data_IF_058701002013
#
_entry.id   IF_058701002013
#
_cell.length_a   1.000
_cell.length_b   1.000
_cell.length_c   1.000
_cell.angle_alpha   90.00
_cell.angle_beta   90.00
_cell.angle_gamma   90.00
#
_symmetry.space_group_name_H-M   'P 1'
#
loop_
_entity.id
_entity.type
_entity.pdbx_description
1 polymer ?
#
# COMPACT_ATOMS: atom_id res chain seq x y z
N UNK A 1 0.31 -15.98 -35.60
CA UNK A 1 -0.72 -16.00 -34.47
C UNK A 1 0.21 -15.40 -33.18
N UNK A 2 -0.25 -14.00 -33.32
CA UNK A 2 0.26 -13.22 -32.13
C UNK A 2 -0.71 -13.94 -30.60
N UNK A 3 0.29 -14.48 -29.77
CA UNK A 3 -1.05 -14.77 -28.45
C UNK A 3 -0.82 -13.78 -28.01
N UNK A 4 -2.50 -12.96 -27.57
CA UNK A 4 -2.98 -12.62 -27.09
C UNK A 4 -2.22 -12.51 -25.73
N UNK A 5 -1.78 -11.68 -24.87
CA UNK A 5 -1.40 -11.67 -23.40
C UNK A 5 -2.11 -11.52 -22.78
N UNK A 6 -2.78 -12.48 -21.64
CA UNK A 6 -3.83 -12.11 -21.04
C UNK A 6 -3.39 -11.66 -19.56
N UNK A 7 -2.11 -11.44 -18.98
CA UNK A 7 -1.28 -10.92 -17.81
C UNK A 7 0.03 -10.49 -18.13
N UNK A 8 0.16 -9.30 -18.04
CA UNK A 8 1.45 -8.84 -17.72
C UNK A 8 2.54 -8.65 -16.93
N UNK A 9 3.82 -9.69 -16.92
CA UNK A 9 4.02 -10.02 -15.78
C UNK A 9 5.81 -9.26 -15.56
N UNK A 10 5.81 -8.13 -15.23
CA UNK A 10 7.37 -7.20 -14.90
C UNK A 10 7.73 -8.18 -14.42
N UNK A 11 9.40 -8.41 -14.48
CA UNK A 11 10.27 -8.96 -13.64
C UNK A 11 11.29 -7.92 -13.04
N UNK A 12 11.43 -7.72 -11.65
CA UNK A 12 12.28 -7.03 -10.90
C UNK A 12 12.20 -5.47 -11.17
N UNK A 13 11.22 -5.35 -11.49
CA UNK A 13 10.51 -4.03 -12.49
C UNK A 13 9.09 -3.58 -11.10
N UNK A 14 8.64 -2.31 -11.01
CA UNK A 14 7.49 -1.71 -9.82
C UNK A 14 6.89 -0.56 -10.71
N UNK A 15 5.77 -0.64 -11.72
CA UNK A 15 5.21 0.48 -12.13
C UNK A 15 4.89 1.77 -11.45
N UNK A 16 4.70 2.28 -11.74
CA UNK A 16 4.40 3.99 -11.11
C UNK A 16 3.24 3.97 -11.56
N UNK A 17 2.12 3.20 -11.96
CA UNK A 17 0.98 3.16 -12.35
C UNK A 17 0.48 1.98 -12.70
N UNK A 18 -1.08 2.33 -12.67
CA UNK A 18 -1.42 0.42 -13.55
C UNK A 18 -1.63 0.80 -14.69
N UNK A 19 -0.69 -1.11 -15.31
CA UNK A 19 -0.37 -0.94 -16.46
C UNK A 19 -1.59 -0.63 -17.75
N UNK A 20 -1.33 -0.36 -18.55
CA UNK A 20 -2.35 -0.06 -20.18
C UNK A 20 -1.93 -0.86 -20.93
N UNK A 21 -2.96 -1.35 -21.62
CA UNK A 21 -2.08 -1.82 -23.36
C UNK A 21 -1.57 -0.79 -23.99
N UNK A 22 -0.57 -0.78 -25.07
CA UNK A 22 0.07 -0.10 -25.24
C UNK A 22 -1.24 0.82 -26.91
N UNK A 23 -1.56 -0.12 -27.27
CA UNK A 23 -2.68 0.26 -28.64
C UNK A 23 -3.82 0.49 -28.26
N UNK A 24 -4.15 0.35 -27.04
CA UNK A 24 -5.93 0.20 -26.67
C UNK A 24 -6.22 1.56 -25.57
N UNK A 25 -4.87 1.70 -24.78
CA UNK A 25 -5.14 2.30 -23.40
C UNK A 25 -5.54 1.49 -22.44
N UNK A 26 -6.68 0.06 -22.57
CA UNK A 26 -7.17 -0.36 -21.51
C UNK A 26 -5.91 -0.61 -20.61
N UNK A 27 -6.73 -1.06 -19.18
CA UNK A 27 -6.24 -1.49 -18.01
C UNK A 27 -6.07 -2.81 -18.30
N UNK A 28 -4.61 -3.34 -17.69
CA UNK A 28 -4.45 -4.59 -18.09
C UNK A 28 -4.11 -5.36 -16.49
N UNK A 29 -4.78 -6.64 -16.55
CA UNK A 29 -3.89 -7.73 -15.20
C UNK A 29 -2.56 -7.61 -15.83
N UNK A 30 -2.32 -7.53 -14.18
CA UNK A 30 -0.68 -7.18 -14.01
C UNK A 30 0.23 -7.99 -12.94
N UNK A 31 0.96 -8.83 -12.76
CA UNK A 31 1.75 -9.06 -11.58
C UNK A 31 3.32 -8.85 -11.43
N UNK A 32 3.80 -8.49 -10.71
CA UNK A 32 5.09 -8.16 -10.46
C UNK A 32 6.00 -9.24 -9.70
N UNK A 33 7.00 -10.02 -10.75
CA UNK A 33 7.41 -10.79 -10.64
C UNK A 33 8.94 -10.42 -9.56
N UNK A 34 9.21 -10.56 -7.96
CA UNK A 34 9.71 -9.70 -7.48
C UNK A 34 10.37 -10.73 -6.41
N UNK A 35 11.84 -10.59 -6.02
CA UNK A 35 13.08 -11.44 -5.28
C UNK A 35 12.89 -10.94 -3.90
N UNK A 36 13.45 -11.73 -2.81
CA UNK A 36 13.68 -11.10 -1.34
C UNK A 36 15.18 -10.68 -2.05
N UNK A 37 15.65 -10.87 -2.61
CA UNK A 37 17.60 -10.43 -2.47
C UNK A 37 17.76 -9.69 -4.16
N UNK A 38 18.58 -9.49 -4.72
CA UNK A 38 19.25 -9.47 -6.29
C UNK A 38 18.94 -10.54 -6.95
N UNK A 39 18.72 -11.87 -6.70
CA UNK A 39 19.15 -13.20 -7.27
C UNK A 39 17.71 -14.03 -7.29
N UNK A 40 17.52 -14.45 -8.31
CA UNK A 40 16.55 -15.34 -8.51
C UNK A 40 16.58 -17.04 -7.72
N UNK A 41 17.73 -17.74 -7.53
CA UNK A 41 18.01 -18.45 -7.04
C UNK A 41 18.80 -18.47 -5.39
N UNK A 42 18.79 -18.91 -4.96
CA UNK A 42 20.41 -19.22 -3.53
C UNK A 42 21.00 -18.98 -4.14
N UNK A 43 21.95 -17.87 -3.04
CA UNK A 43 23.66 -17.59 -3.31
C UNK A 43 23.89 -17.54 -1.71
N UNK A 44 24.69 -18.41 -1.23
CA UNK A 44 25.45 -18.20 -0.04
C UNK A 44 25.36 -17.15 0.59
N UNK A 45 26.87 -16.07 -0.33
CA UNK A 45 27.25 -15.01 -0.52
C UNK A 45 26.53 -13.91 -0.71
N UNK A 46 25.11 -13.55 -0.71
CA UNK A 46 24.16 -12.46 -1.47
C UNK A 46 24.24 -11.50 -0.29
N UNK A 47 24.63 -10.71 -1.08
CA UNK A 47 24.04 -9.15 0.42
C UNK A 47 23.57 -8.18 -0.06
N UNK A 48 22.67 -8.49 -1.22
CA UNK A 48 21.68 -7.64 -1.31
C UNK A 48 20.24 -7.67 -1.17
N UNK A 49 20.05 -8.19 0.18
CA UNK A 49 18.61 -8.89 0.93
C UNK A 49 18.00 -7.40 0.94
N UNK A 50 16.53 -7.68 0.62
CA UNK A 50 15.94 -6.62 0.72
C UNK A 50 15.51 -6.39 2.47
N UNK A 51 15.11 -5.38 3.02
CA UNK A 51 14.75 -5.29 4.71
C UNK A 51 13.26 -5.78 4.06
N UNK A 52 12.53 -6.45 5.20
CA UNK A 52 10.69 -6.80 5.31
C UNK A 52 10.11 -5.16 5.37
N UNK A 53 10.53 -4.36 5.88
CA UNK A 53 10.08 -3.29 5.39
C UNK A 53 9.66 -2.98 3.94
N UNK A 54 10.54 -3.00 3.42
CA UNK A 54 10.98 -2.89 1.72
C UNK A 54 10.13 -3.73 1.07
N UNK A 55 9.74 -5.03 1.69
CA UNK A 55 9.14 -6.06 0.96
C UNK A 55 7.89 -5.78 1.03
N UNK A 56 7.11 -5.30 2.11
CA UNK A 56 5.69 -4.77 2.71
C UNK A 56 5.31 -3.70 2.11
N UNK A 57 6.42 -2.73 2.03
CA UNK A 57 5.84 -1.54 0.53
C UNK A 57 5.97 -1.95 -0.07
N UNK A 58 6.56 -2.65 -0.87
CA UNK A 58 6.52 -3.22 -2.66
C UNK A 58 5.36 -4.16 -2.61
N UNK A 59 4.17 -4.87 -1.39
CA UNK A 59 3.55 -5.32 -1.04
C UNK A 59 2.21 -4.53 -1.76
N UNK A 60 1.63 -3.85 -1.19
CA UNK A 60 1.76 -2.53 -1.11
C UNK A 60 1.41 -1.49 -2.02
N UNK A 61 2.79 -1.66 -2.50
CA UNK A 61 2.74 -0.80 -3.98
C UNK A 61 2.17 -1.48 -4.88
N UNK A 62 2.50 -2.21 -5.05
CA UNK A 62 1.93 -2.94 -5.76
C UNK A 62 0.63 -3.27 -5.94
N UNK A 63 -0.54 -3.55 -4.85
CA UNK A 63 -2.19 -3.67 -4.91
C UNK A 63 -2.37 -2.23 -4.96
N UNK A 64 -1.96 -1.01 -4.55
CA UNK A 64 -2.01 0.18 -4.98
C UNK A 64 -2.28 0.49 -6.25
N UNK A 65 -1.57 -0.27 -7.27
CA UNK A 65 -1.63 0.36 -8.93
C UNK A 65 -2.38 -1.01 -9.01
N UNK A 66 -3.23 -2.11 -8.37
CA UNK A 66 -3.76 -2.62 -9.32
C UNK A 66 -3.76 -3.93 -9.69
N UNK A 67 -1.94 -4.54 -8.76
CA UNK A 67 -1.63 -5.29 -9.30
C UNK A 67 -1.55 -6.19 -8.27
N UNK A 68 -1.36 -7.50 -8.87
CA UNK A 68 -0.45 -8.65 -7.88
C UNK A 68 1.16 -8.67 -7.94
N UNK A 69 1.34 -9.09 -6.46
CA UNK A 69 2.70 -9.41 -6.34
C UNK A 69 2.96 -11.04 -6.28
N UNK A 70 3.50 -11.64 -7.35
CA UNK A 70 4.36 -13.11 -7.15
C UNK A 70 6.32 -12.52 -6.20
N UNK A 71 6.34 -13.46 -5.32
CA UNK A 71 7.74 -13.06 -4.32
C UNK A 71 8.19 -14.31 -4.36
N UNK A 72 9.48 -14.31 -5.29
CA UNK A 72 10.03 -15.52 -5.27
C UNK A 72 11.03 -16.11 -3.94
N UNK A 73 11.25 -16.56 -3.46
CA UNK A 73 12.25 -17.40 -2.89
C UNK A 73 13.12 -18.51 -2.84
N UNK A 74 14.70 -18.08 -3.36
CA UNK A 74 15.22 -18.97 -3.68
C UNK A 74 15.58 -19.94 -2.49
N UNK A 75 15.28 -21.61 -2.54
CA UNK A 75 15.90 -22.65 -1.53
C UNK A 75 17.47 -23.03 -1.47
N UNK A 76 17.53 -23.72 -0.48
CA UNK A 76 18.76 -23.78 -0.38
C UNK A 76 19.35 -24.57 -1.73
N UNK A 77 20.24 -25.70 -1.48
CA UNK A 77 20.60 -27.12 -2.28
C UNK A 77 19.78 -28.37 -1.23
N UNK A 78 20.11 -28.12 0.03
CA UNK A 78 19.03 -28.88 0.71
C UNK A 78 17.47 -29.00 0.86
N UNK A 79 16.83 -28.03 -0.10
CA UNK A 79 15.19 -27.97 0.15
C UNK A 79 14.80 -27.08 0.88
N UNK A 80 15.37 -26.13 1.53
CA UNK A 80 15.02 -25.67 3.15
C UNK A 80 15.56 -23.75 2.61
N UNK A 81 14.85 -22.92 2.90
CA UNK A 81 14.96 -21.22 2.90
C UNK A 81 16.34 -21.05 4.13
N UNK A 82 16.84 -20.03 3.34
CA UNK A 82 17.90 -19.80 4.08
C UNK A 82 17.21 -19.00 5.76
N UNK A 83 17.70 -18.81 6.41
CA UNK A 83 17.79 -18.25 7.85
C UNK A 83 17.13 -16.70 7.39
N UNK A 84 17.75 -16.18 6.91
CA UNK A 84 17.39 -14.59 6.53
C UNK A 84 16.03 -14.59 5.52
N UNK A 85 15.86 -15.55 4.98
CA UNK A 85 14.78 -15.17 3.92
C UNK A 85 13.54 -15.61 5.15
N UNK A 86 13.94 -17.02 5.93
CA UNK A 86 12.69 -17.20 7.09
C UNK A 86 12.59 -16.47 8.02
N UNK A 87 13.59 -15.41 8.39
CA UNK A 87 13.08 -14.03 9.15
C UNK A 87 12.14 -12.95 8.54
N UNK A 88 12.83 -12.79 7.03
CA UNK A 88 11.98 -11.75 6.66
C UNK A 88 10.31 -12.01 6.36
N UNK A 89 10.15 -13.86 5.96
CA UNK A 89 8.59 -14.62 5.75
C UNK A 89 8.46 -14.29 7.22
N UNK A 90 8.58 -14.64 8.61
CA UNK A 90 7.79 -14.70 9.67
C UNK A 90 7.70 -12.49 9.75
N UNK A 91 8.46 -11.98 9.34
CA UNK A 91 7.59 -10.46 9.97
C UNK A 91 7.02 -10.29 8.84
N UNK A 92 7.18 -10.48 7.26
CA UNK A 92 5.51 -10.57 6.54
C UNK A 92 4.35 -11.25 7.09
N UNK A 93 4.50 -12.29 7.69
CA UNK A 93 3.28 -13.04 8.07
C UNK A 93 2.78 -12.38 9.43
N UNK A 94 3.38 -11.78 10.27
CA UNK A 94 3.32 -10.85 11.22
C UNK A 94 2.49 -9.84 10.82
N UNK A 95 3.27 -9.24 9.95
CA UNK A 95 2.14 -7.81 9.33
C UNK A 95 1.05 -8.21 8.87
N UNK A 96 0.87 -9.48 7.69
CA UNK A 96 -0.42 -9.93 7.09
C UNK A 96 -0.97 -10.26 7.83
N UNK A 97 -1.04 -10.96 9.04
CA UNK A 97 -1.64 -11.48 10.15
C UNK A 97 -2.67 -10.59 10.91
N UNK A 98 -2.32 -9.42 10.48
CA UNK A 98 -3.34 -8.25 11.08
C UNK A 98 -3.94 -6.96 10.10
N UNK A 99 -2.69 -7.06 8.95
CA UNK A 99 -2.99 -6.37 7.81
C UNK A 99 -3.68 -6.58 6.50
N UNK A 100 -4.01 -8.09 6.92
CA UNK A 100 -4.58 -8.52 5.03
C UNK A 100 -5.61 -7.85 4.97
N UNK A 101 -6.82 -7.61 5.26
CA UNK A 101 -8.08 -7.03 4.47
C UNK A 101 -7.86 -5.59 4.07
N UNK A 102 -6.43 -5.01 3.88
CA UNK A 102 -5.83 -4.16 3.95
C UNK A 102 -5.34 -4.29 1.84
N UNK A 103 -4.96 -5.44 1.83
CA UNK A 103 -4.35 -6.51 0.65
C UNK A 103 -5.48 -7.12 -0.07
N UNK A 104 -6.05 -8.47 0.59
CA UNK A 104 -7.20 -9.20 -0.23
C UNK A 104 -8.01 -8.64 -0.40
N UNK A 105 -8.98 -9.04 -1.13
CA UNK A 105 -9.74 -8.62 -2.04
C UNK A 105 -10.05 -6.69 -2.40
N UNK A 106 -8.69 -6.15 -2.38
CA UNK A 106 -8.15 -4.82 -2.68
C UNK A 106 -7.24 -4.44 -3.85
N UNK A 107 -7.36 -3.28 -4.12
CA UNK A 107 -7.06 -3.18 -5.53
C UNK A 107 -7.44 -1.53 -5.71
N UNK A 108 -6.17 -0.95 -6.65
CA UNK A 108 -6.42 0.66 -6.52
C UNK A 108 -7.87 1.32 -6.32
N UNK A 109 -7.23 2.30 -5.38
CA UNK A 109 -8.83 3.51 -4.92
C UNK A 109 -8.96 3.76 -6.36
N UNK A 110 -10.62 4.34 -6.11
CA UNK A 110 -10.92 5.25 -7.38
C UNK A 110 -10.54 6.40 -7.92
N UNK A 111 -10.15 6.49 -8.70
CA UNK A 111 -9.77 7.68 -9.69
C UNK A 111 -10.25 9.08 -9.03
N UNK A 112 -11.23 9.26 -8.60
CA UNK A 112 -11.17 10.78 -7.93
C UNK A 112 -10.76 10.52 -6.34
N UNK A 113 -10.43 9.60 -5.98
CA UNK A 113 -9.72 9.45 -4.29
C UNK A 113 -8.18 9.30 -4.61
N UNK A 114 -7.36 8.73 -5.63
CA UNK A 114 -6.30 8.81 -5.83
C UNK A 114 -5.53 9.99 -5.89
N UNK A 115 -5.88 11.22 -6.59
CA UNK A 115 -5.43 12.66 -6.22
C UNK A 115 -5.13 13.19 -4.95
N UNK A 116 -5.83 12.55 -4.07
CA UNK A 116 -6.50 13.05 -2.40
C UNK A 116 -5.14 12.12 -1.53
N UNK A 117 -4.40 11.45 -2.59
CA UNK A 117 -3.78 10.27 -1.27
C UNK A 117 -2.80 11.36 -1.06
N UNK A 118 -2.31 11.51 0.38
CA UNK A 118 -0.77 12.49 1.16
C UNK A 118 -0.03 11.78 0.78
N UNK A 119 1.26 12.92 0.62
CA UNK A 119 2.48 12.72 0.14
C UNK A 119 3.10 11.69 1.69
N UNK A 120 4.06 10.15 1.47
CA UNK A 120 4.54 9.70 2.43
C UNK A 120 3.36 8.65 2.61
N UNK A 121 1.79 8.59 1.96
CA UNK A 121 0.84 7.39 2.02
C UNK A 121 0.88 6.44 0.68
N UNK A 122 0.03 5.67 0.63
CA UNK A 122 -0.86 4.79 -0.03
C UNK A 122 -2.19 4.04 -0.16
N UNK A 123 -2.75 4.47 -0.83
CA UNK A 123 -4.36 3.95 -0.75
C UNK A 123 -4.38 2.50 -1.48
N UNK A 124 -5.45 1.45 -0.91
CA UNK A 124 -5.94 0.49 -1.86
C UNK A 124 -7.21 0.56 -1.03
N UNK A 125 -8.29 -0.06 -1.68
CA UNK A 125 -9.84 0.35 -1.55
C UNK A 125 -10.23 -1.10 -1.72
N UNK A 126 -11.26 -1.65 -0.80
CA UNK A 126 -11.64 -3.14 -1.06
C UNK A 126 -12.83 -2.83 -2.42
N UNK A 127 -12.82 -4.10 -2.95
CA UNK A 127 -13.33 -3.97 -4.83
C UNK A 127 -15.39 -3.98 -4.19
N UNK A 128 -16.04 -3.53 -3.03
CA UNK A 128 -16.90 -2.66 -2.84
C UNK A 128 -17.22 -1.53 -3.01
N UNK A 129 -15.84 -0.68 -2.78
CA UNK A 129 -15.71 0.61 -2.67
C UNK A 129 -16.62 1.20 -1.53
N UNK A 130 -16.22 0.04 -0.06
CA UNK A 130 -16.87 0.95 1.13
C UNK A 130 -15.46 1.11 2.11
N UNK A 131 -14.37 0.37 2.04
CA UNK A 131 -13.33 0.54 2.97
C UNK A 131 -12.32 1.82 1.91
N UNK A 132 -11.56 1.73 2.77
CA UNK A 132 -10.44 3.02 2.52
C UNK A 132 -9.23 2.38 2.96
N UNK A 133 -8.25 1.53 2.93
CA UNK A 133 -6.91 2.08 3.42
C UNK A 133 -5.91 2.58 2.94
N UNK A 134 -5.59 2.96 4.09
CA UNK A 134 -3.97 4.56 4.30
C UNK A 134 -3.12 3.90 4.57
N UNK A 135 -2.03 3.57 3.89
CA UNK A 135 -0.65 2.84 4.17
C UNK A 135 -0.28 4.08 4.62
N UNK A 136 0.79 4.25 5.86
CA UNK A 136 1.82 4.81 6.15
C UNK A 136 3.01 4.85 6.21
N UNK A 137 3.31 5.10 4.99
CA UNK A 137 5.64 4.73 4.73
C UNK A 137 5.93 6.29 4.97
N UNK A 138 5.11 6.92 5.60
CA UNK A 138 5.51 7.81 6.45
C UNK A 138 4.52 7.86 7.16
N UNK A 139 5.04 8.37 9.01
CA UNK A 139 4.26 8.52 9.81
C UNK A 139 4.32 9.97 10.36
N UNK A 140 3.18 10.88 10.00
CA UNK A 140 2.79 12.03 10.28
C UNK A 140 2.95 12.04 11.97
N UNK A 141 3.48 13.46 11.67
CA UNK A 141 3.24 14.26 13.47
C UNK A 141 1.77 14.77 13.92
N UNK A 142 1.43 13.90 14.85
CA UNK A 142 0.07 13.95 15.51
C UNK A 142 -1.36 14.23 14.68
N UNK A 143 -1.02 14.60 12.96
CA UNK A 143 -2.07 14.69 12.20
C UNK A 143 -1.89 14.21 10.63
N UNK A 144 -3.20 13.85 10.50
CA UNK A 144 -2.77 13.15 9.14
C UNK A 144 -4.06 14.37 8.36
N UNK A 145 -3.74 15.07 7.60
CA UNK A 145 -4.48 16.09 6.28
C UNK A 145 -5.50 15.22 5.11
N UNK A 146 -6.86 14.72 4.97
CA UNK A 146 -7.10 14.56 4.17
C UNK A 146 -7.99 15.71 3.08
N UNK A 147 -7.30 16.44 2.46
CA UNK A 147 -8.35 17.49 1.03
C UNK A 147 -9.24 16.77 0.62
N UNK A 148 -10.80 17.02 0.82
CA UNK A 148 -11.40 16.43 -0.33
C UNK A 148 -12.49 15.12 0.68
N UNK A 149 -11.81 14.92 1.93
CA UNK A 149 -12.46 14.32 2.50
C UNK A 149 -13.86 14.02 3.33
N UNK A 150 -13.72 15.05 3.74
CA UNK A 150 -15.09 15.93 4.64
C UNK A 150 -16.38 15.49 4.19
N UNK A 151 -17.15 14.87 5.19
CA UNK A 151 -18.03 14.36 4.40
C UNK A 151 -18.15 13.03 4.16
N UNK A 152 -16.76 12.15 3.46
CA UNK A 152 -17.32 10.92 3.11
C UNK A 152 -16.83 10.12 4.62
N UNK A 153 -16.27 10.21 5.37
CA UNK A 153 -16.10 9.44 6.26
C UNK A 153 -16.86 9.15 7.39
N UNK A 154 -17.22 7.65 7.40
CA UNK A 154 -18.16 7.40 8.80
C UNK A 154 -17.49 7.31 9.86
N UNK A 155 -16.43 6.42 9.76
CA UNK A 155 -15.48 6.06 10.93
C UNK A 155 -14.03 5.64 10.63
N UNK A 156 -13.30 5.64 11.56
CA UNK A 156 -11.60 5.38 11.19
C UNK A 156 -11.03 4.42 12.10
N UNK A 157 -9.96 3.75 12.17
CA UNK A 157 -8.88 2.84 13.46
C UNK A 157 -8.16 2.26 12.47
N UNK A 158 -6.86 2.18 13.19
CA UNK A 158 -5.95 1.15 13.48
C UNK A 158 -6.43 -0.02 12.86
N UNK A 159 -5.59 -0.46 11.61
CA UNK A 159 -6.17 -2.20 11.58
C UNK A 159 -5.34 -2.90 12.12
N UNK A 160 -4.16 -2.45 12.85
CA UNK A 160 -3.37 -4.04 13.64
C UNK A 160 -4.22 -4.12 15.10
N UNK A 161 -4.77 -3.03 15.78
CA UNK A 161 -5.04 -3.29 16.92
C UNK A 161 -6.95 -2.26 17.16
N UNK A 162 -7.08 -1.90 15.95
CA UNK A 162 -8.61 -2.06 15.69
C UNK A 162 -9.23 -0.57 16.55
N UNK A 163 -8.34 0.40 17.15
CA UNK A 163 -8.20 1.50 18.02
C UNK A 163 -8.67 2.69 16.98
N UNK A 164 -9.85 3.23 17.50
CA UNK A 164 -10.50 4.45 16.97
C UNK A 164 -9.41 5.64 17.05
N UNK A 165 -9.50 6.28 15.55
CA UNK A 165 -8.97 7.42 15.04
C UNK A 165 -9.86 8.18 15.11
N UNK A 166 -9.85 9.22 15.72
CA UNK A 166 -10.98 10.61 16.07
C UNK A 166 -10.71 11.55 15.20
N UNK A 167 -11.43 12.16 14.61
CA UNK A 167 -11.41 13.41 12.74
C UNK A 167 -12.17 14.22 13.30
N UNK A 168 -11.85 15.30 12.65
CA UNK A 168 -12.59 17.17 12.95
C UNK A 168 -12.92 16.74 11.16
N UNK A 169 -13.59 17.49 10.63
CA UNK A 169 -13.88 18.15 9.79
C UNK A 169 -13.91 19.80 9.45
N UNK A 170 -12.69 20.16 8.42
CA UNK A 170 -12.44 21.68 8.24
C UNK A 170 -13.05 22.40 7.37
N UNK A 171 -14.02 23.20 7.04
CA UNK A 171 -13.85 24.25 6.28
C UNK A 171 -13.38 25.34 6.28
N UNK A 172 -12.17 25.86 5.54
CA UNK A 172 -10.92 26.63 5.64
C UNK A 172 -11.76 27.27 4.67
N UNK A 173 -12.65 28.02 4.66
CA UNK A 173 -13.42 28.96 3.63
C UNK A 173 -12.29 30.69 4.43
N UNK A 174 -11.84 30.39 5.06
CA UNK A 174 -11.42 31.96 5.59
C UNK A 174 -9.75 32.03 6.18
N UNK A 175 -8.97 31.49 5.61
CA UNK A 175 -7.55 31.76 5.55
C UNK A 175 -7.24 31.85 4.44
N UNK A 176 -7.20 33.14 3.85
CA UNK A 176 -6.51 33.63 2.77
C UNK A 176 -5.10 34.74 2.86
N UNK A 177 -4.13 33.50 3.03
CA UNK A 177 -2.89 34.47 2.39
C UNK A 177 -2.07 33.34 1.28
N UNK A 178 -2.53 33.01 0.11
CA UNK A 178 -1.76 32.71 -0.52
C UNK A 178 -1.53 31.50 -0.89
N UNK A 179 -2.15 30.57 -0.12
CA UNK A 179 -2.41 28.92 -0.41
C UNK A 179 -3.38 28.49 -0.67
N UNK A 180 -4.07 27.84 -1.77
CA UNK A 180 -5.27 27.38 -2.39
C UNK A 180 -5.84 26.37 -0.95
N UNK A 181 -6.41 26.88 0.13
CA UNK A 181 -6.70 25.85 0.90
C UNK A 181 -8.21 24.93 1.01
N UNK A 182 -7.76 23.46 0.62
CA UNK A 182 -8.44 22.47 -0.13
C UNK A 182 -9.74 22.86 0.83
N UNK A 183 -11.08 23.28 0.42
CA UNK A 183 -12.32 23.21 0.68
C UNK A 183 -12.50 21.63 0.85
N UNK A 184 -13.38 21.12 2.41
CA UNK A 184 -13.83 20.23 2.50
C UNK A 184 -12.45 19.28 2.82
N UNK A 185 -11.84 19.83 4.08
CA UNK A 185 -10.59 19.24 4.54
C UNK A 185 -11.05 18.21 6.18
N UNK A 186 -10.65 17.18 6.15
CA UNK A 186 -10.80 16.15 7.19
C UNK A 186 -9.41 15.80 7.74
N UNK A 187 -9.00 16.27 9.17
CA UNK A 187 -7.66 15.85 9.76
C UNK A 187 -8.35 14.82 11.23
N UNK A 188 -7.42 13.79 10.54
CA UNK A 188 -7.32 12.17 11.69
C UNK A 188 -6.05 12.95 12.75
N UNK A 189 -6.50 12.93 14.04
CA UNK A 189 -6.01 13.00 15.16
C UNK A 189 -4.94 11.68 15.47
N UNK A 190 -3.94 11.35 15.21
CA UNK A 190 -2.67 10.28 15.68
C UNK A 190 -2.02 10.22 16.53
N UNK A 191 -2.01 9.27 17.26
CA UNK A 191 -0.76 8.91 18.13
C UNK A 191 0.47 10.18 17.96
N UNK A 192 0.96 10.76 19.20
CA UNK A 192 2.49 10.91 18.56
C UNK A 192 3.32 10.04 18.42
N UNK A 193 3.31 8.92 19.39
CA UNK A 193 4.29 7.65 19.35
C UNK A 193 3.72 6.47 18.06
N UNK A 194 4.37 6.82 17.06
CA UNK A 194 4.36 5.39 16.04
C UNK A 194 4.05 4.43 16.44
N UNK A 195 2.66 3.85 15.82
CA UNK A 195 2.45 2.55 16.55
C UNK A 195 3.91 1.70 15.98
N UNK A 196 3.91 0.60 16.78
CA UNK A 196 5.16 -0.50 16.55
C UNK A 196 5.01 -1.90 15.50
N UNK A 197 4.22 -1.10 14.74
CA UNK A 197 4.24 -1.77 13.44
C UNK A 197 4.93 -1.00 11.79
N UNK A 198 5.24 -2.34 11.09
CA UNK A 198 5.90 -1.49 9.91
C UNK A 198 4.63 -1.51 8.83
N UNK A 199 5.06 -0.24 8.36
CA UNK A 199 4.01 0.69 7.37
C UNK A 199 2.26 0.38 8.08
N UNK A 200 2.21 1.56 9.27
CA UNK A 200 0.73 1.12 10.04
C UNK A 200 -0.65 1.66 9.10
N UNK A 201 -1.35 0.87 8.85
CA UNK A 201 -3.02 0.93 7.82
C UNK A 201 -3.71 1.48 8.96
N UNK A 202 -4.75 2.87 8.14
CA UNK A 202 -5.82 3.09 8.67
C UNK A 202 -6.71 2.99 7.65
N UNK A 203 -7.37 1.87 8.49
CA UNK A 203 -9.03 1.74 8.20
C UNK A 203 -10.02 2.64 8.19
N UNK A 204 -10.89 3.03 6.60
CA UNK A 204 -11.37 4.49 6.97
C UNK A 204 -13.00 3.68 6.06
N UNK A 205 -13.82 3.68 6.70
CA UNK A 205 -14.98 3.51 6.53
C UNK A 205 -16.22 4.43 5.83
N UNK A 206 -16.35 4.13 4.26
CA UNK A 206 -16.59 5.30 3.56
C UNK A 206 -18.21 5.80 3.74
N UNK A 207 -18.65 6.72 3.84
CA UNK A 207 -20.24 6.84 3.21
C UNK A 207 -21.12 5.77 2.26
#
# INVERSE_FOLDING_TARGET
TEIEQDIWTPEQFQPTEWVRHSETGELVTWEACQTFSGSWGYYRDEQTWKSPEMLIRMLVNTVSLGGNLLMNVGPTSRGYFDQRAQDALKVYADWMKVNSRSIYGCTMAEPDLLPLCPNGCKFTQSEDGKRLYIHLFEYPFQYLELPGFAGKVDYAQFLHDGSEILFEEKNISHFSEGRSTADNLLVFKLPVIKPNTIVPVIEVFLK
#
